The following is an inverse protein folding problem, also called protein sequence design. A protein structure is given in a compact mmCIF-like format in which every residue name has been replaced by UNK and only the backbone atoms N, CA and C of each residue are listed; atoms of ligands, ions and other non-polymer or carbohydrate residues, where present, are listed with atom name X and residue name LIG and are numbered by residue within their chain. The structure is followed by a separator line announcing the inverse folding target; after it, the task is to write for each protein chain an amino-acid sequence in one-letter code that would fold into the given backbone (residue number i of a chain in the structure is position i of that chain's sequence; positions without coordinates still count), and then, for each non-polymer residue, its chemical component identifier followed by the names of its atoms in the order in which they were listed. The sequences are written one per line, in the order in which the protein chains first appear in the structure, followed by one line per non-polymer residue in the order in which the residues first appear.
data_IF_096850271778
#
_entry.id   IF_096850271778
#
_cell.length_a   1.000
_cell.length_b   1.000
_cell.length_c   1.000
_cell.angle_alpha   90.00
_cell.angle_beta   90.00
_cell.angle_gamma   90.00
#
_symmetry.space_group_name_H-M   'P 1'
#
loop_
_entity.id
_entity.type
_entity.pdbx_description
1 polymer ?
#
# COMPACT_ATOMS: atom_id res chain seq x y z
N UNK A 1 -8.84 -10.64 12.38
CA UNK A 1 -9.05 -10.39 11.61
C UNK A 1 -10.64 -9.69 11.26
N UNK A 2 -10.63 -8.57 10.62
CA UNK A 2 -12.29 -8.42 9.88
C UNK A 2 -13.16 -9.40 9.79
N UNK A 3 -12.81 -10.44 8.78
CA UNK A 3 -13.32 -11.59 8.40
C UNK A 3 -13.73 -12.33 10.09
N UNK A 4 -13.26 -12.51 10.68
CA UNK A 4 -13.63 -13.36 11.89
C UNK A 4 -14.26 -12.37 13.07
N UNK A 5 -14.34 -10.98 13.13
CA UNK A 5 -15.37 -10.61 13.25
C UNK A 5 -16.58 -10.28 13.02
N UNK A 6 -16.62 -10.23 11.84
CA UNK A 6 -17.60 -10.34 10.87
C UNK A 6 -18.61 -11.88 10.83
N UNK A 7 -18.03 -13.22 10.76
CA UNK A 7 -18.15 -14.80 11.17
C UNK A 7 -18.83 -14.39 12.86
N UNK A 8 -18.04 -14.05 13.79
CA UNK A 8 -18.64 -14.20 15.08
C UNK A 8 -19.88 -13.08 15.13
N UNK A 9 -20.37 -12.65 14.37
CA UNK A 9 -21.43 -11.63 14.43
C UNK A 9 -23.03 -12.67 13.72
N UNK A 10 -22.76 -13.96 13.21
CA UNK A 10 -24.06 -14.69 12.87
C UNK A 10 -24.83 -13.51 11.88
N UNK A 11 -23.97 -12.69 10.68
CA UNK A 11 -24.80 -11.46 10.47
C UNK A 11 -25.57 -12.29 9.38
N UNK A 12 -26.68 -11.76 8.20
CA UNK A 12 -27.73 -12.59 7.57
C UNK A 12 -26.88 -12.18 5.93
N UNK A 13 -26.12 -11.68 5.97
CA UNK A 13 -25.21 -11.73 4.57
C UNK A 13 -23.95 -12.26 4.90
N UNK A 14 -23.68 -12.23 3.64
CA UNK A 14 -21.71 -12.83 3.22
C UNK A 14 -20.80 -11.27 2.73
N UNK A 15 -19.90 -11.71 3.68
CA UNK A 15 -18.93 -10.53 3.45
C UNK A 15 -17.77 -10.78 2.44
N UNK A 16 -17.34 -9.88 1.93
CA UNK A 16 -16.29 -10.21 0.81
C UNK A 16 -15.27 -9.45 1.01
N UNK A 17 -14.49 -9.78 1.90
CA UNK A 17 -13.12 -8.95 2.26
C UNK A 17 -12.60 -8.39 0.72
N UNK A 18 -12.71 -6.90 0.35
CA UNK A 18 -11.43 -6.90 -0.95
C UNK A 18 -11.19 -5.11 -1.16
N UNK A 19 -9.92 -4.41 -1.34
CA UNK A 19 -9.03 -3.62 -0.85
C UNK A 19 -9.09 -2.62 -2.49
N UNK A 20 -9.76 -1.91 -2.83
CA UNK A 20 -9.39 -1.14 -4.15
C UNK A 20 -7.64 -0.77 -3.60
N UNK A 21 -7.07 -0.74 -4.48
CA UNK A 21 -5.00 -0.09 -4.37
C UNK A 21 -5.25 1.08 -4.92
N UNK A 22 -5.78 1.73 -4.72
CA UNK A 22 -6.25 3.60 -4.83
C UNK A 22 -6.64 4.08 -3.77
N UNK A 23 -6.37 5.55 -4.05
CA UNK A 23 -6.69 6.44 -2.69
C UNK A 23 -5.68 7.63 -3.20
N UNK A 24 -6.01 8.66 -2.43
CA UNK A 24 -5.51 10.13 -2.22
C UNK A 24 -4.91 10.26 -0.73
N UNK A 25 -3.49 11.51 -0.68
CA UNK A 25 -3.41 11.67 0.72
C UNK A 25 -4.72 12.03 1.37
N UNK A 26 -5.61 13.13 0.49
CA UNK A 26 -6.72 13.34 0.79
C UNK A 26 -7.83 12.92 1.84
N UNK A 27 -8.93 13.65 2.69
CA UNK A 27 -9.67 12.76 3.50
C UNK A 27 -11.02 13.55 3.00
N UNK A 28 -11.95 12.16 2.89
CA UNK A 28 -13.55 12.38 2.72
C UNK A 28 -13.73 12.40 0.97
N UNK A 29 -15.12 12.44 1.24
CA UNK A 29 -16.13 11.93 -0.20
C UNK A 29 -15.59 13.61 -1.15
N UNK A 30 -15.33 14.30 -0.61
CA UNK A 30 -15.11 15.86 -1.40
C UNK A 30 -13.67 15.92 -2.34
N UNK A 31 -13.24 14.84 -1.96
CA UNK A 31 -11.97 14.98 -2.60
C UNK A 31 -11.77 13.81 -3.66
N UNK A 32 -13.30 12.64 -3.65
CA UNK A 32 -12.92 11.81 -4.71
C UNK A 32 -13.22 12.49 -5.95
N UNK A 33 -12.69 11.51 -7.13
CA UNK A 33 -12.90 12.34 -8.40
C UNK A 33 -13.17 10.99 -9.46
N UNK A 34 -13.87 11.21 -10.48
CA UNK A 34 -14.30 10.06 -11.65
C UNK A 34 -12.60 9.60 -12.21
N UNK A 35 -12.94 8.35 -12.08
CA UNK A 35 -11.28 7.41 -12.59
C UNK A 35 -10.85 7.46 -11.46
N UNK A 36 -10.94 7.68 -10.34
CA UNK A 36 -9.96 7.51 -9.28
C UNK A 36 -9.66 5.67 -9.06
N UNK A 37 -10.66 5.10 -10.00
CA UNK A 37 -10.51 3.35 -9.70
C UNK A 37 -9.94 2.85 -11.08
N UNK A 38 -9.81 3.43 -12.15
CA UNK A 38 -9.52 3.33 -13.69
C UNK A 38 -8.15 2.66 -13.64
N UNK A 39 -7.94 1.54 -13.89
CA UNK A 39 -6.25 0.75 -13.98
C UNK A 39 -5.85 0.49 -12.60
N UNK A 40 -6.00 0.59 -11.84
CA UNK A 40 -6.20 0.09 -10.26
C UNK A 40 -6.32 -1.50 -10.14
N UNK A 41 -5.81 -1.54 -9.36
CA UNK A 41 -5.36 -3.29 -8.66
C UNK A 41 -6.56 -3.15 -7.49
N UNK A 42 -7.49 -4.42 -7.65
CA UNK A 42 -8.58 -4.64 -6.54
C UNK A 42 -8.53 -6.00 -5.92
N UNK A 43 -7.96 -5.71 -4.67
CA UNK A 43 -7.49 -7.18 -4.12
C UNK A 43 -8.71 -8.00 -3.42
N UNK A 44 -8.94 -9.07 -3.38
CA UNK A 44 -10.00 -9.71 -3.36
C UNK A 44 -9.73 -10.88 -1.97
N UNK A 45 -10.34 -11.04 -1.40
CA UNK A 45 -9.56 -11.98 -0.23
C UNK A 45 -10.24 -13.53 0.03
N UNK A 46 -10.22 -14.06 -0.99
CA UNK A 46 -10.76 -15.48 -1.19
C UNK A 46 -10.26 -16.01 -2.42
N UNK A 47 -10.59 -17.36 -3.13
CA UNK A 47 -10.62 -18.16 -3.93
C UNK A 47 -11.13 -17.44 -5.21
N UNK A 48 -10.55 -18.10 -6.90
CA UNK A 48 -11.22 -17.16 -7.90
C UNK A 48 -12.52 -18.50 -8.15
N UNK A 49 -12.08 -19.31 -7.80
CA UNK A 49 -12.94 -20.85 -7.86
C UNK A 49 -14.51 -20.27 -7.05
N UNK A 50 -14.52 -19.72 -6.43
CA UNK A 50 -16.15 -18.68 -5.81
C UNK A 50 -16.22 -17.44 -6.53
N UNK A 51 -16.27 -17.48 -7.99
CA UNK A 51 -16.54 -16.51 -8.86
C UNK A 51 -17.86 -16.90 -9.60
N UNK A 52 -18.84 -18.20 -9.42
CA UNK A 52 -20.03 -18.15 -9.39
C UNK A 52 -20.71 -18.10 -8.15
N UNK A 53 -20.14 -17.58 -7.12
CA UNK A 53 -20.95 -16.90 -6.10
C UNK A 53 -21.74 -15.91 -6.20
N UNK A 54 -22.80 -15.62 -6.27
CA UNK A 54 -23.64 -14.30 -6.92
C UNK A 54 -23.14 -12.95 -6.25
N UNK A 55 -22.63 -13.07 -4.89
CA UNK A 55 -22.14 -12.05 -4.46
C UNK A 55 -20.86 -11.03 -4.94
N UNK A 56 -20.07 -12.57 -5.22
CA UNK A 56 -18.38 -12.27 -5.69
C UNK A 56 -18.70 -12.17 -7.08
N UNK A 57 -19.26 -12.59 -7.72
CA UNK A 57 -20.06 -11.85 -9.53
C UNK A 57 -20.50 -10.56 -9.80
N UNK A 58 -21.37 -10.26 -8.54
CA UNK A 58 -21.57 -8.49 -8.64
C UNK A 58 -20.39 -7.75 -8.25
N UNK A 59 -19.48 -7.99 -7.24
CA UNK A 59 -18.00 -7.59 -6.80
C UNK A 59 -17.43 -7.47 -8.02
N UNK A 60 -17.04 -8.08 -9.26
CA UNK A 60 -16.59 -8.50 -10.43
C UNK A 60 -17.07 -7.79 -11.55
N UNK A 61 -18.46 -7.59 -11.36
CA UNK A 61 -19.40 -6.69 -12.15
C UNK A 61 -18.55 -5.36 -11.90
N UNK A 62 -18.87 -4.74 -10.83
CA UNK A 62 -18.52 -3.69 -10.07
C UNK A 62 -16.89 -2.97 -10.50
N UNK A 63 -16.09 -3.83 -10.14
CA UNK A 63 -14.75 -3.95 -10.21
C UNK A 63 -13.97 -3.33 -11.74
N UNK A 64 -14.93 -4.31 -12.66
CA UNK A 64 -14.75 -4.02 -14.20
C UNK A 64 -15.44 -3.06 -14.70
N UNK A 65 -16.47 -2.33 -14.20
CA UNK A 65 -17.27 -1.48 -14.53
C UNK A 65 -16.69 0.48 -14.14
N UNK A 66 -15.79 0.42 -12.72
CA UNK A 66 -15.33 1.06 -12.39
C UNK A 66 -13.78 0.84 -13.20
N UNK A 67 -13.25 0.16 -14.14
CA UNK A 67 -11.52 0.23 -15.13
C UNK A 67 -10.86 -0.53 -14.35
N UNK A 68 -11.08 -1.29 -12.87
CA UNK A 68 -10.29 -1.67 -12.14
C UNK A 68 -9.94 -2.91 -12.43
N UNK A 69 -8.74 -3.46 -12.08
CA UNK A 69 -8.11 -5.36 -12.51
C UNK A 69 -8.35 -6.06 -10.82
N UNK A 70 -9.26 -7.02 -10.76
CA UNK A 70 -9.02 -8.07 -9.93
C UNK A 70 -7.74 -8.32 -9.38
N UNK A 71 -7.29 -8.45 -8.01
CA UNK A 71 -6.26 -9.48 -7.48
C UNK A 71 -7.22 -10.57 -6.53
N UNK A 72 -7.03 -12.11 -6.70
CA UNK A 72 -7.45 -12.80 -5.78
C UNK A 72 -6.25 -13.19 -4.73
N UNK A 73 -6.20 -12.98 -3.61
CA UNK A 73 -5.14 -13.36 -2.93
C UNK A 73 -5.81 -14.04 -1.20
N UNK A 74 -5.29 -14.54 -0.13
CA UNK A 74 -5.43 -14.54 1.51
C UNK A 74 -4.92 -13.31 1.77
N UNK A 75 -5.41 -13.06 3.03
CA UNK A 75 -5.67 -12.04 3.85
C UNK A 75 -4.10 -11.50 4.45
N UNK A 76 -3.71 -12.69 4.89
CA UNK A 76 -2.03 -13.00 5.36
C UNK A 76 -1.14 -12.35 4.43
N UNK A 77 -0.60 -13.13 2.93
CA UNK A 77 -0.26 -12.05 1.82
C UNK A 77 -0.45 -10.94 1.36
N UNK A 78 -2.09 -10.56 1.56
CA UNK A 78 -2.48 -9.17 1.45
C UNK A 78 -1.72 -8.25 2.55
N UNK A 79 -1.93 -8.53 3.67
CA UNK A 79 -0.68 -7.69 4.63
C UNK A 79 0.57 -7.49 4.79
N UNK A 80 1.06 -8.77 4.33
CA UNK A 80 2.73 -8.62 3.91
C UNK A 80 3.13 -7.79 2.46
N UNK A 81 2.20 -7.85 2.03
CA UNK A 81 2.48 -7.00 0.49
C UNK A 81 2.51 -5.75 0.94
N UNK A 82 0.79 -5.34 1.38
CA UNK A 82 0.68 -3.60 1.41
C UNK A 82 1.91 -3.16 2.78
N UNK A 83 2.24 -4.16 3.44
CA UNK A 83 3.27 -3.88 4.38
C UNK A 83 4.63 -2.92 3.81
N UNK A 84 4.97 -3.94 2.63
CA UNK A 84 6.10 -4.07 2.36
C UNK A 84 5.82 -2.44 0.86
N UNK A 85 4.50 -2.47 0.09
CA UNK A 85 4.22 -1.46 -0.86
C UNK A 85 4.01 0.08 -0.50
N UNK A 86 3.42 -0.19 0.76
CA UNK A 86 2.28 0.96 1.28
C UNK A 86 2.88 1.55 2.61
N UNK A 87 2.84 0.53 3.58
CA UNK A 87 2.69 0.84 4.86
C UNK A 87 4.43 1.22 5.58
N UNK A 88 5.06 0.01 5.24
CA UNK A 88 6.50 0.81 5.39
C UNK A 88 6.65 1.94 5.00
N UNK A 89 6.65 2.05 3.38
CA UNK A 89 6.85 3.80 2.59
C UNK A 89 6.42 4.68 3.22
N UNK A 90 5.51 4.98 4.14
CA UNK A 90 4.81 5.85 4.95
C UNK A 90 5.42 5.87 6.06
N UNK A 91 6.05 5.17 6.64
CA UNK A 91 7.08 4.98 8.04
C UNK A 91 7.98 5.57 7.73
N UNK A 92 8.72 5.02 6.61
CA UNK A 92 10.07 5.82 6.15
C UNK A 92 10.17 7.03 6.01
N UNK A 93 8.49 7.65 5.09
CA UNK A 93 8.56 9.06 5.19
C UNK A 93 8.53 9.96 6.27
N UNK A 94 7.81 9.67 6.95
CA UNK A 94 7.52 9.64 8.53
C UNK A 94 9.09 9.74 9.57
N UNK A 95 9.88 8.94 8.95
CA UNK A 95 11.07 8.84 9.56
C UNK A 95 12.15 9.93 8.85
N UNK A 96 11.85 10.09 7.51
CA UNK A 96 13.19 11.12 7.02
C UNK A 96 12.64 12.55 7.82
N UNK A 97 11.44 13.16 7.74
CA UNK A 97 10.88 14.22 8.65
C UNK A 97 11.68 13.89 9.65
N UNK A 98 11.07 12.98 10.83
CA UNK A 98 11.88 12.99 11.97
C UNK A 98 13.65 13.14 11.97
N UNK A 99 14.26 12.77 11.22
CA UNK A 99 15.99 12.32 11.28
C UNK A 99 15.89 14.21 10.58
N UNK A 100 15.45 14.79 9.47
CA UNK A 100 15.75 15.82 8.76
C UNK A 100 15.16 17.16 10.32
N UNK A 101 14.52 16.87 10.45
CA UNK A 101 14.71 18.03 11.89
C UNK A 101 15.54 18.19 12.48
N UNK A 102 16.21 17.51 12.75
CA UNK A 102 17.40 17.64 13.53
C UNK A 102 18.86 18.44 13.16
N UNK A 103 18.33 19.01 11.91
CA UNK A 103 19.56 19.91 10.76
C UNK A 103 18.59 20.74 9.89
N UNK A 104 18.35 21.84 10.70
CA UNK A 104 17.83 22.97 10.19
C UNK A 104 18.20 23.34 8.61
N UNK A 105 19.53 23.33 8.35
CA UNK A 105 20.02 23.71 6.62
C UNK A 105 19.72 23.06 5.82
N UNK A 106 19.09 21.43 6.15
CA UNK A 106 18.63 20.28 5.86
C UNK A 106 17.08 21.30 5.13
N UNK A 107 16.45 20.97 5.61
CA UNK A 107 14.99 22.03 5.96
C UNK A 107 15.35 22.86 4.83
N UNK A 108 16.10 24.35 5.37
CA UNK A 108 15.89 25.05 4.88
C UNK A 108 16.52 24.68 2.81
N UNK A 109 17.71 23.80 2.64
CA UNK A 109 17.77 23.44 0.94
C UNK A 109 17.09 22.55 0.82
N UNK A 110 15.78 22.14 1.25
CA UNK A 110 14.79 20.71 1.20
C UNK A 110 14.37 20.88 -0.30
N UNK A 111 14.92 20.09 -2.02
CA UNK A 111 13.95 20.30 -3.16
C UNK A 111 13.02 19.33 -3.06
N UNK A 112 12.60 19.50 -4.72
CA UNK A 112 11.38 18.33 -5.44
C UNK A 112 12.06 16.66 -4.70
N UNK A 113 13.48 16.35 -4.73
CA UNK A 113 13.59 14.91 -4.16
C UNK A 113 12.96 14.58 -2.82
N UNK A 114 13.51 15.74 -2.09
CA UNK A 114 12.75 15.28 -0.77
C UNK A 114 11.89 15.33 0.22
N UNK A 115 10.61 16.33 -0.87
CA UNK A 115 9.11 16.72 -1.25
C UNK A 115 8.66 15.27 -1.70
N UNK A 116 9.03 14.47 -2.45
CA UNK A 116 8.30 13.61 -3.21
C UNK A 116 8.86 12.48 -2.46
N UNK A 117 10.38 12.47 -1.86
CA UNK A 117 10.12 11.11 -0.77
C UNK A 117 9.72 11.10 0.44
N UNK A 118 9.44 12.33 1.36
CA UNK A 118 8.82 12.82 2.30
C UNK A 118 7.13 13.02 1.92
N UNK A 119 6.31 12.89 0.96
CA UNK A 119 4.92 13.00 0.65
C UNK A 119 4.12 12.08 1.49
N UNK A 120 4.10 11.21 1.88
CA UNK A 120 3.66 10.10 2.17
C UNK A 120 3.00 10.84 4.15
N UNK A 121 4.31 11.30 4.82
CA UNK A 121 4.53 12.21 5.88
C UNK A 121 2.96 12.80 6.04
N UNK A 122 2.43 13.27 5.16
CA UNK A 122 1.02 13.87 5.41
C UNK A 122 0.06 13.19 5.36
N UNK A 123 0.19 11.55 5.71
CA UNK A 123 -1.16 10.64 5.70
C UNK A 123 -2.09 10.88 6.94
N UNK A 124 -3.23 10.39 6.63
CA UNK A 124 -4.26 11.10 7.84
C UNK A 124 -3.52 10.36 9.01
N UNK A 125 -3.41 10.99 10.81
CA UNK A 125 -3.45 10.86 11.31
C UNK A 125 -3.74 9.16 12.25
N UNK A 126 -5.06 8.92 11.88
CA UNK A 126 -6.04 7.92 12.22
C UNK A 126 -5.71 6.51 11.91
N UNK A 127 -5.18 7.13 10.06
CA UNK A 127 -5.37 5.59 9.34
C UNK A 127 -3.69 5.45 9.47
N UNK A 128 -2.88 6.28 9.73
CA UNK A 128 -1.49 6.06 9.64
C UNK A 128 -1.49 5.15 11.05
N UNK A 129 -2.29 5.40 12.31
CA UNK A 129 -2.19 4.85 13.55
C UNK A 129 -2.76 3.70 13.10
N UNK A 130 -3.95 3.36 12.89
CA UNK A 130 -4.67 2.04 12.68
C UNK A 130 -3.46 1.23 11.47
N UNK A 131 -3.18 1.08 10.63
CA UNK A 131 -2.14 0.75 9.74
C UNK A 131 -0.92 0.32 10.55
N UNK A 132 -0.30 1.10 11.11
CA UNK A 132 1.13 0.76 12.06
C UNK A 132 0.68 -0.38 13.28
N UNK A 133 -0.50 0.08 13.87
CA UNK A 133 -1.11 -0.92 14.92
C UNK A 133 -1.44 -2.68 14.45
N UNK A 134 -2.35 -2.54 13.31
CA UNK A 134 -2.86 -3.38 12.98
C UNK A 134 -2.14 -4.06 12.00
N UNK A 135 -0.80 -3.85 11.40
CA UNK A 135 0.11 -4.59 10.60
C UNK A 135 1.45 -4.34 11.21
N UNK A 136 1.79 -4.25 12.32
CA UNK A 136 3.17 -3.99 12.99
C UNK A 136 3.99 -4.67 12.66
N UNK A 137 3.41 -6.53 12.97
CA UNK A 137 4.81 -7.49 12.41
C UNK A 137 5.21 -6.99 10.82
N UNK A 138 4.15 -7.20 10.41
CA UNK A 138 4.59 -7.21 8.72
C UNK A 138 5.23 -5.79 8.36
N UNK A 139 5.37 -4.62 8.90
CA UNK A 139 5.80 -3.77 8.96
C UNK A 139 7.16 -3.87 9.55
N UNK A 140 7.44 -4.37 10.47
CA UNK A 140 8.76 -4.43 11.48
C UNK A 140 9.85 -5.22 10.76
N UNK A 141 9.59 -6.58 9.78
CA UNK A 141 9.51 -6.94 9.04
C UNK A 141 10.58 -6.64 7.60
N UNK A 142 9.40 -5.84 7.09
CA UNK A 142 9.29 -5.10 5.83
C UNK A 142 10.76 -4.39 5.94
N UNK A 143 10.71 -3.60 7.31
CA UNK A 143 12.17 -2.58 7.27
C UNK A 143 13.12 -3.20 7.22
N UNK A 144 13.00 -4.30 8.29
CA UNK A 144 14.41 -5.54 8.10
C UNK A 144 15.31 -5.84 6.84
N UNK A 145 13.67 -6.32 5.67
CA UNK A 145 14.59 -6.08 4.68
C UNK A 145 15.07 -5.38 3.40
N UNK A 146 14.61 -3.95 4.10
CA UNK A 146 14.92 -2.67 3.66
C UNK A 146 16.12 -2.63 3.96
N UNK A 147 16.31 -2.56 5.28
CA UNK A 147 17.86 -2.50 5.70
C UNK A 147 18.87 -3.24 5.28
N UNK A 148 18.43 -4.30 5.28
CA UNK A 148 19.05 -5.43 4.50
C UNK A 148 19.87 -5.03 3.26
N UNK A 149 18.77 -4.60 2.55
CA UNK A 149 18.64 -4.13 0.88
C UNK A 149 19.37 -2.62 0.69
N UNK A 150 19.40 -1.81 1.91
CA UNK A 150 20.55 -0.45 1.58
C UNK A 150 21.83 -1.43 1.80
N UNK A 151 22.01 -1.95 2.75
CA UNK A 151 23.58 -2.27 3.35
C UNK A 151 24.22 -3.13 1.53
N UNK A 152 23.34 -4.20 1.34
CA UNK A 152 23.41 -4.97 0.03
C UNK A 152 23.76 -3.46 -1.04
N UNK A 153 22.97 -2.62 -1.17
CA UNK A 153 23.10 -1.64 -2.59
C UNK A 153 24.71 -0.38 -2.29
N UNK A 154 24.71 -0.15 -0.89
CA UNK A 154 25.85 0.78 -0.55
C UNK A 154 27.22 -0.02 -0.41
N UNK A 155 27.27 -1.56 -0.16
CA UNK A 155 28.73 -2.40 -0.52
C UNK A 155 28.52 -3.04 -1.70
N UNK A 156 27.84 -3.16 -2.55
CA UNK A 156 27.57 -3.92 -3.99
C UNK A 156 28.03 -2.93 -5.25
N UNK A 157 27.57 -3.63 -6.36
CA UNK A 157 28.16 -3.09 -7.26
C UNK A 157 27.05 -2.05 -7.90
N UNK A 158 27.12 -1.11 -7.08
CA UNK A 158 26.10 -0.01 -7.55
C UNK A 158 25.52 0.56 -8.70
N UNK A 159 26.45 0.45 -9.51
CA UNK A 159 25.81 0.79 -10.87
C UNK A 159 25.12 -0.78 -11.86
N UNK A 160 25.67 -1.50 -11.49
CA UNK A 160 24.82 -3.08 -11.74
C UNK A 160 23.39 -2.88 -10.74
N UNK A 161 22.98 -3.27 -9.73
CA UNK A 161 22.06 -2.98 -9.12
C UNK A 161 21.20 -1.59 -9.77
N UNK A 162 21.79 -0.65 -10.08
CA UNK A 162 20.44 0.46 -10.74
C UNK A 162 20.22 0.50 -11.70
N UNK A 163 20.66 -0.43 -12.49
CA UNK A 163 20.23 -0.71 -14.06
C UNK A 163 19.40 -1.64 -13.74
N UNK A 164 19.50 -2.66 -13.03
CA UNK A 164 18.15 -3.29 -12.90
C UNK A 164 17.16 -2.91 -11.87
N UNK A 165 17.23 -2.37 -11.07
CA UNK A 165 15.79 -1.33 -10.40
C UNK A 165 15.23 -0.48 -11.66
N UNK A 166 16.13 -0.23 -11.85
CA UNK A 166 14.97 1.11 -13.19
C UNK A 166 14.87 0.51 -14.24
N UNK A 167 15.12 -1.18 -14.91
CA UNK A 167 14.33 -1.61 -15.72
C UNK A 167 13.29 -2.36 -14.74
N UNK A 168 13.09 -3.07 -13.50
CA UNK A 168 12.03 -2.99 -12.94
C UNK A 168 10.82 -2.09 -12.36
N UNK A 169 11.74 -0.68 -12.05
CA UNK A 169 10.56 -0.11 -12.03
C UNK A 169 10.01 0.73 -13.27
N UNK A 170 10.67 0.70 -14.47
CA UNK A 170 9.94 0.91 -15.83
C UNK A 170 8.96 0.06 -15.95
N UNK A 171 8.76 -1.03 -15.94
CA UNK A 171 7.55 -2.07 -16.03
C UNK A 171 6.76 -2.54 -15.32
N UNK A 172 6.78 -1.60 -13.71
CA UNK A 172 5.71 -1.91 -13.45
C UNK A 172 4.82 -0.69 -13.14
N UNK A 173 4.75 0.40 -14.17
CA UNK A 173 3.77 1.82 -14.75
C UNK A 173 4.00 2.09 -15.57
N UNK A 174 4.27 1.40 -16.16
CA UNK A 174 3.26 1.28 -18.22
C UNK A 174 2.35 1.19 -18.21
#
# INVERSE_FOLDING_TARGET
SLKKFVSEKQRPYKFIPSHPMAGTEHKGFENSFEGLFKNAKWVIIGNQEDKKARGQALLLEIINYVGATPIFTTAEKHDEAVAMISHMPMVIAQSLMLAAKENPLALEIASSGFRDMTRLAMSNEEMANDMVTMNHKNIEQSILKLYKAIGELTNGDYPKTIAELKNIRSKMFQ
#
